data_IF_424362428129
#
_entry.id   IF_424362428129
#
_cell.length_a   1.000
_cell.length_b   1.000
_cell.length_c   1.000
_cell.angle_alpha   90.00
_cell.angle_beta   90.00
_cell.angle_gamma   90.00
#
_symmetry.space_group_name_H-M   'P 1'
#
loop_
_entity.id
_entity.type
_entity.pdbx_description
1 polymer ?
#
# COMPACT_ATOMS: atom_id res chain seq x y z
N UNK A 1 10.01 -19.42 -2.44
CA UNK A 1 9.89 -18.30 -1.24
C UNK A 1 9.53 -16.90 -1.84
N UNK A 2 8.77 -16.68 -1.30
CA UNK A 2 8.69 -14.92 -1.53
C UNK A 2 10.35 -13.97 -1.55
N UNK A 3 10.17 -13.49 -2.79
CA UNK A 3 11.08 -12.68 -3.00
C UNK A 3 10.41 -11.17 -3.42
N UNK A 4 11.33 -10.03 -3.36
CA UNK A 4 10.99 -8.79 -3.64
C UNK A 4 11.96 -7.81 -4.14
N UNK A 5 11.84 -7.17 -4.97
CA UNK A 5 12.65 -5.76 -5.37
C UNK A 5 12.83 -5.01 -3.93
N UNK A 6 13.59 -5.12 -2.91
CA UNK A 6 14.05 -3.81 -1.98
C UNK A 6 14.40 -2.62 -2.80
N UNK A 7 13.71 -1.77 -2.31
CA UNK A 7 14.35 -0.28 -3.11
C UNK A 7 15.66 -0.11 -2.41
N UNK A 8 15.78 -0.30 -0.82
CA UNK A 8 17.22 0.27 -0.79
C UNK A 8 18.40 -0.98 -0.82
N UNK A 9 18.26 -1.90 -1.25
CA UNK A 9 18.94 -2.62 -1.61
C UNK A 9 19.31 -2.46 -3.56
N UNK A 10 18.08 -2.34 -3.95
CA UNK A 10 17.75 -2.18 -5.19
C UNK A 10 18.05 -3.27 -6.37
N UNK A 11 17.92 -4.42 -5.29
CA UNK A 11 17.96 -6.24 -5.60
C UNK A 11 16.67 -6.91 -5.24
N UNK A 12 16.21 -7.99 -5.91
CA UNK A 12 15.76 -9.14 -5.42
C UNK A 12 16.08 -9.80 -4.84
N UNK A 13 15.41 -9.52 -3.46
CA UNK A 13 16.26 -10.10 -2.02
C UNK A 13 14.85 -11.47 -1.71
N UNK A 14 15.20 -12.39 -1.21
CA UNK A 14 14.23 -13.26 -0.49
C UNK A 14 13.65 -12.27 0.80
N UNK A 15 12.00 -12.32 0.86
CA UNK A 15 11.82 -11.68 2.20
C UNK A 15 10.94 -12.55 2.78
N UNK A 16 11.66 -12.88 4.09
CA UNK A 16 11.29 -13.98 5.42
C UNK A 16 11.30 -13.08 6.55
N UNK A 17 10.43 -13.34 7.42
CA UNK A 17 10.54 -12.63 8.95
C UNK A 17 11.72 -13.12 9.66
N UNK A 18 11.96 -12.22 10.35
CA UNK A 18 13.23 -12.72 11.30
C UNK A 18 12.82 -13.73 12.52
N UNK A 19 13.33 -14.39 12.78
CA UNK A 19 13.16 -15.34 13.95
C UNK A 19 11.93 -15.78 13.99
N UNK A 20 10.68 -15.77 13.03
CA UNK A 20 9.70 -16.16 13.00
C UNK A 20 9.09 -16.90 12.49
N UNK A 21 7.39 -17.15 12.21
CA UNK A 21 6.67 -17.66 11.13
C UNK A 21 5.51 -16.34 11.07
N UNK A 22 5.68 -15.62 11.12
CA UNK A 22 5.04 -13.98 11.28
C UNK A 22 5.46 -12.95 10.49
N UNK A 23 5.55 -12.42 9.30
CA UNK A 23 5.85 -11.55 8.38
C UNK A 23 5.22 -10.38 8.60
N UNK A 24 5.75 -9.40 10.01
CA UNK A 24 5.32 -8.08 10.11
C UNK A 24 5.34 -7.37 8.45
N UNK A 25 4.16 -6.26 7.74
CA UNK A 25 4.24 -5.63 7.11
C UNK A 25 3.28 -4.01 7.45
N UNK A 26 4.07 -3.49 6.88
CA UNK A 26 3.56 -1.75 7.34
C UNK A 26 2.96 -1.10 5.57
N UNK A 27 2.03 -0.81 5.31
CA UNK A 27 1.58 -0.39 4.41
C UNK A 27 1.00 1.32 4.64
N UNK A 28 1.57 2.31 3.73
CA UNK A 28 1.60 3.62 4.22
C UNK A 28 0.59 3.98 3.34
N UNK A 29 -0.28 4.79 3.99
CA UNK A 29 -1.75 5.14 2.76
C UNK A 29 -1.63 6.80 2.55
N UNK A 30 -1.82 6.94 1.66
CA UNK A 30 -1.17 8.61 1.68
C UNK A 30 -2.35 9.63 2.71
N UNK A 31 -1.92 10.73 2.40
CA UNK A 31 -3.20 12.13 3.20
C UNK A 31 -3.91 12.43 2.06
N UNK A 32 -4.84 12.56 2.09
CA UNK A 32 -5.86 13.38 0.71
C UNK A 32 -6.59 12.02 0.22
N UNK A 33 -7.42 12.79 -0.19
CA UNK A 33 -8.95 11.81 -1.04
C UNK A 33 -8.32 11.10 -1.42
N UNK A 34 -8.65 9.14 -1.58
CA UNK A 34 -8.48 8.30 -2.08
C UNK A 34 -9.04 8.26 -3.16
N UNK A 35 -8.44 7.41 -4.31
CA UNK A 35 -8.11 7.09 -5.85
C UNK A 35 -7.66 5.66 -5.94
N UNK A 36 -7.63 4.81 -7.09
CA UNK A 36 -7.41 4.05 -7.90
C UNK A 36 -5.52 4.35 -7.52
N UNK A 37 -4.83 5.35 -7.21
CA UNK A 37 -3.74 5.22 -6.97
C UNK A 37 -2.98 5.07 -5.52
N UNK A 38 -3.91 5.07 -4.63
CA UNK A 38 -3.99 4.58 -3.28
C UNK A 38 -4.12 2.97 -3.13
N UNK A 39 -5.08 2.47 -4.47
CA UNK A 39 -5.24 0.99 -4.22
C UNK A 39 -4.04 0.12 -4.89
N UNK A 40 -3.00 1.03 -5.61
CA UNK A 40 -1.88 -0.08 -6.29
C UNK A 40 -0.79 -0.26 -4.96
N UNK A 41 -0.33 0.95 -4.00
CA UNK A 41 0.27 0.01 -3.13
C UNK A 41 -0.88 -1.22 -1.93
N UNK A 42 -1.87 -0.75 -1.50
CA UNK A 42 -2.60 -2.36 -0.88
C UNK A 42 -2.99 -3.76 -2.00
N UNK A 43 -2.79 -3.26 -3.04
CA UNK A 43 -2.51 -4.26 -4.07
C UNK A 43 -1.75 -5.65 -3.86
N UNK A 44 -0.19 -4.16 -3.82
CA UNK A 44 1.26 -5.27 -3.63
C UNK A 44 0.97 -5.52 -2.41
N UNK A 45 0.18 -5.15 -1.00
CA UNK A 45 0.57 -5.66 0.10
C UNK A 45 0.16 -7.02 0.44
N UNK A 46 -1.79 -6.80 -0.43
CA UNK A 46 -2.32 -8.10 -0.32
C UNK A 46 -1.49 -8.85 -1.16
N UNK A 47 -0.98 -8.98 -2.61
CA UNK A 47 -0.49 -10.20 -3.34
C UNK A 47 0.76 -10.84 -2.10
N UNK A 48 1.49 -10.10 -1.52
CA UNK A 48 2.58 -10.39 -1.07
C UNK A 48 1.87 -11.44 0.48
N UNK A 49 0.59 -10.76 0.84
CA UNK A 49 0.22 -11.63 1.89
C UNK A 49 -0.25 -12.96 1.47
N UNK A 50 -0.94 -12.88 0.24
CA UNK A 50 -1.43 -13.98 -0.44
C UNK A 50 -0.18 -15.18 -0.39
N UNK A 51 1.10 -15.01 -1.21
CA UNK A 51 1.75 -15.23 -1.87
C UNK A 51 2.44 -15.82 -0.32
N UNK A 52 2.88 -14.97 0.41
CA UNK A 52 3.41 -15.19 1.69
C UNK A 52 2.73 -16.40 2.74
N UNK A 53 1.11 -16.09 2.67
CA UNK A 53 0.66 -17.17 3.15
C UNK A 53 0.60 -18.18 3.16
N UNK A 54 0.93 -19.07 1.58
CA UNK A 54 0.84 -20.16 0.63
C UNK A 54 2.37 -20.88 1.37
N UNK A 55 3.25 -20.21 1.53
CA UNK A 55 4.36 -20.36 2.02
C UNK A 55 4.10 -20.71 3.63
N UNK A 56 3.15 -20.65 4.06
CA UNK A 56 2.78 -21.19 4.95
C UNK A 56 3.49 -20.16 6.44
N UNK A 57 3.33 -18.55 6.30
CA UNK A 57 3.76 -17.73 7.21
C UNK A 57 2.49 -17.07 7.39
N UNK A 58 2.55 -16.57 8.45
CA UNK A 58 0.89 -15.83 8.90
C UNK A 58 1.78 -14.33 8.61
N UNK A 59 0.70 -13.45 8.32
CA UNK A 59 1.46 -11.86 8.23
C UNK A 59 0.29 -11.40 8.78
N UNK A 60 0.92 -10.52 9.53
CA UNK A 60 0.65 -9.52 10.08
C UNK A 60 0.73 -8.10 9.33
N UNK A 61 -0.65 -7.41 9.34
CA UNK A 61 -0.43 -6.14 8.26
C UNK A 61 -0.93 -4.81 9.17
N UNK A 62 0.03 -3.38 9.16
CA UNK A 62 -0.14 -2.64 9.50
C UNK A 62 -0.90 -1.60 8.28
N UNK A 63 -1.96 -0.89 8.12
CA UNK A 63 -2.21 0.26 7.31
C UNK A 63 -2.43 1.27 8.20
N UNK A 64 -2.11 2.58 7.75
CA UNK A 64 -2.41 4.32 8.84
C UNK A 64 -3.84 4.22 7.62
N UNK A 65 -4.61 4.83 8.46
CA UNK A 65 -5.97 5.34 7.75
C UNK A 65 -5.98 7.10 8.02
N UNK A 66 -5.56 8.11 7.09
CA UNK A 66 -5.40 9.30 7.14
C UNK A 66 -7.21 9.99 7.53
N UNK A 67 -7.05 10.64 8.53
CA UNK A 67 -8.64 11.32 8.74
C UNK A 67 -8.46 12.87 9.29
N UNK A 68 -7.17 13.11 9.01
CA UNK A 68 -6.64 14.84 9.14
C UNK A 68 -7.09 15.61 8.06
N UNK A 69 -7.52 16.84 8.01
CA UNK A 69 -7.59 17.74 7.04
C UNK A 69 -5.94 18.25 7.00
N UNK A 70 -5.08 18.93 6.42
CA UNK A 70 -3.97 19.60 6.66
C UNK A 70 -4.40 20.53 5.43
N UNK A 71 -4.16 21.96 5.80
CA UNK A 71 -4.14 22.86 5.01
C UNK A 71 -2.71 22.62 4.31
N UNK A 72 -2.66 22.43 3.36
CA UNK A 72 -0.82 22.48 2.65
C UNK A 72 -0.43 24.28 2.06
N UNK A 73 0.30 24.42 3.97
CA UNK A 73 1.03 26.16 3.64
C UNK A 73 1.29 26.35 2.09
N UNK A 74 0.70 26.36 1.14
CA UNK A 74 0.92 26.87 0.01
C UNK A 74 -0.01 27.53 -1.51
N UNK A 75 -0.84 26.93 -1.30
CA UNK A 75 -2.04 26.94 -2.13
C UNK A 75 -3.42 26.79 -1.48
N UNK A 76 -4.29 28.05 -1.19
CA UNK A 76 -5.27 28.13 -0.40
C UNK A 76 -6.40 27.68 -1.26
N UNK A 77 -6.47 25.97 -1.30
CA UNK A 77 -7.67 25.60 -1.52
C UNK A 77 -7.95 24.77 -0.50
N UNK A 78 -9.59 25.28 -0.54
CA UNK A 78 -10.48 24.50 0.57
C UNK A 78 -10.18 23.49 0.70
N UNK A 79 -9.85 22.53 1.56
CA UNK A 79 -10.04 21.54 1.69
C UNK A 79 -11.46 20.73 2.84
N UNK A 80 -12.38 21.76 2.74
CA UNK A 80 -13.52 22.05 3.74
C UNK A 80 -14.58 20.85 3.25
N UNK A 81 -14.24 20.20 2.48
CA UNK A 81 -15.51 18.77 2.36
C UNK A 81 -14.86 17.53 2.42
N UNK A 82 -15.11 16.49 2.79
CA UNK A 82 -14.61 15.26 2.74
C UNK A 82 -13.38 14.42 2.68
N UNK A 83 -13.26 14.39 4.21
CA UNK A 83 -12.83 13.52 5.55
C UNK A 83 -13.42 12.10 5.89
N UNK A 84 -14.35 12.32 6.35
CA UNK A 84 -15.02 11.58 7.39
C UNK A 84 -15.37 9.91 6.27
N UNK A 85 -15.54 10.59 4.80
CA UNK A 85 -15.29 9.90 3.78
C UNK A 85 -14.61 8.79 3.14
N UNK A 86 -13.09 9.65 3.38
CA UNK A 86 -12.01 9.07 2.74
C UNK A 86 -11.33 7.45 3.00
N UNK A 87 -11.36 7.14 4.36
CA UNK A 87 -10.81 6.05 5.25
C UNK A 87 -11.80 5.03 4.98
N UNK A 88 -13.39 5.61 4.71
CA UNK A 88 -14.42 4.68 4.60
C UNK A 88 -14.86 3.91 3.51
N UNK A 89 -14.22 4.93 2.36
CA UNK A 89 -14.13 5.12 0.95
C UNK A 89 -13.12 3.86 0.24
N UNK A 90 -11.79 4.05 1.22
CA UNK A 90 -10.64 3.07 0.65
C UNK A 90 -10.64 1.94 1.50
N UNK A 91 -11.53 1.70 2.72
CA UNK A 91 -11.71 0.60 2.79
C UNK A 91 -13.05 -0.17 2.47
N UNK A 92 -14.19 0.22 1.82
CA UNK A 92 -14.97 -0.42 0.54
C UNK A 92 -14.01 -0.69 -0.68
N UNK A 93 -13.83 0.36 -1.31
CA UNK A 93 -12.48 0.34 -2.21
C UNK A 93 -11.99 -1.04 -2.05
N UNK A 94 -10.89 -0.78 -1.48
CA UNK A 94 -10.03 -2.48 -1.22
C UNK A 94 -10.28 -3.97 -0.90
N UNK A 95 -11.99 -3.38 -0.32
CA UNK A 95 -13.15 -4.90 -0.22
C UNK A 95 -13.72 -5.47 -1.51
N UNK A 96 -14.24 -4.28 -2.26
CA UNK A 96 -14.71 -4.44 -3.68
C UNK A 96 -13.79 -5.12 -4.76
N UNK A 97 -12.23 -4.85 -4.37
CA UNK A 97 -10.71 -5.00 -5.04
C UNK A 97 -10.31 -7.03 -4.84
N UNK A 98 -11.18 -7.37 -3.46
CA UNK A 98 -11.43 -8.79 -2.91
C UNK A 98 -9.83 -8.57 -2.02
N UNK A 99 -9.02 -7.60 -1.59
CA UNK A 99 -7.96 -7.33 -0.96
C UNK A 99 -8.63 -7.62 0.85
N UNK A 100 -7.30 -8.23 1.18
CA UNK A 100 -8.00 -8.90 2.17
C UNK A 100 -7.45 -7.33 3.87
N UNK A 101 -8.10 -6.76 4.49
CA UNK A 101 -8.19 -6.23 5.39
C UNK A 101 -6.95 -6.46 6.23
N UNK A 102 -6.37 -5.26 6.86
CA UNK A 102 -5.19 -5.19 7.51
C UNK A 102 -5.55 -5.55 9.15
N UNK A 103 -4.53 -6.31 9.90
CA UNK A 103 -5.05 -6.18 10.99
C UNK A 103 -5.29 -4.98 12.10
N UNK A 104 -4.12 -4.05 11.71
CA UNK A 104 -4.32 -2.94 12.50
C UNK A 104 -4.62 -2.00 11.22
N UNK A 105 -5.37 -0.79 11.57
CA UNK A 105 -5.62 0.43 10.78
C UNK A 105 -6.21 1.36 11.71
N UNK A 106 -5.07 1.87 11.79
CA UNK A 106 -5.57 2.78 13.25
C UNK A 106 -5.38 4.56 12.27
N UNK A 107 -6.50 5.24 13.02
CA UNK A 107 -6.61 6.45 12.21
C UNK A 107 -5.48 6.79 12.61
N UNK A 108 -5.03 8.16 12.04
CA UNK A 108 -3.97 9.37 12.43
C UNK A 108 -4.35 10.16 13.70
N UNK A 109 -5.30 10.07 13.76
CA UNK A 109 -6.34 11.39 15.17
C UNK A 109 -5.87 10.26 16.35
N UNK A 110 -5.91 9.02 16.06
CA UNK A 110 -5.85 8.15 17.29
C UNK A 110 -4.50 7.64 17.83
N UNK A 111 -3.44 8.07 16.61
CA UNK A 111 -2.24 8.07 17.10
C UNK A 111 -1.51 8.90 17.77
N UNK A 112 -1.99 10.13 17.98
CA UNK A 112 -1.25 11.36 18.13
C UNK A 112 -0.28 11.37 19.35
N UNK A 113 -0.72 10.20 20.69
CA UNK A 113 0.18 10.01 21.87
C UNK A 113 1.32 9.58 21.13
N UNK A 114 1.25 8.68 20.35
CA UNK A 114 2.55 7.66 19.90
C UNK A 114 3.55 8.53 19.13
N UNK A 115 2.96 9.86 18.01
CA UNK A 115 3.70 10.84 17.53
C UNK A 115 4.26 11.20 18.46
N UNK A 116 3.63 11.76 19.45
CA UNK A 116 4.23 13.20 20.82
C UNK A 116 4.88 11.71 21.49
N UNK A 117 5.40 11.01 20.98
CA UNK A 117 6.05 10.08 21.91
C UNK A 117 7.59 9.84 21.18
N UNK A 118 7.07 9.21 20.04
CA UNK A 118 8.25 9.54 19.18
C UNK A 118 9.35 10.42 18.85
N UNK A 119 8.34 11.76 19.02
CA UNK A 119 9.48 12.88 18.97
C UNK A 119 10.11 13.01 20.14
N UNK A 120 9.42 12.95 21.35
CA UNK A 120 10.06 13.09 22.45
C UNK A 120 11.32 12.34 22.42
N UNK A 121 11.56 10.99 22.40
CA UNK A 121 12.34 9.81 21.97
C UNK A 121 13.50 10.91 21.08
N UNK A 122 13.23 11.40 20.11
CA UNK A 122 14.01 12.10 19.17
C UNK A 122 14.90 12.91 19.28
N UNK A 123 14.41 13.85 20.60
CA UNK A 123 15.24 15.12 21.24
C UNK A 123 15.95 14.16 22.14
N UNK A 124 15.29 13.46 22.91
CA UNK A 124 16.16 12.43 24.18
C UNK A 124 17.30 11.91 23.35
N UNK A 125 17.21 11.71 21.94
CA UNK A 125 18.92 11.12 21.78
C UNK A 125 19.69 11.51 20.69
N UNK A 126 19.22 12.88 20.75
CA UNK A 126 20.31 14.13 19.98
C UNK A 126 19.83 14.47 18.48
N UNK A 127 18.54 13.58 17.94
CA UNK A 127 18.18 13.70 16.46
C UNK A 127 17.04 14.36 16.21
N UNK A 128 16.31 15.32 17.21
CA UNK A 128 15.38 16.31 17.05
C UNK A 128 15.80 17.76 17.56
N UNK A 129 15.15 19.16 17.74
CA UNK A 129 15.33 20.00 18.70
C UNK A 129 13.83 20.44 18.28
N UNK A 130 13.58 21.58 19.37
CA UNK A 130 12.69 22.27 19.98
C UNK A 130 13.13 24.06 19.71
N UNK A 131 12.40 24.68 19.06
CA UNK A 131 12.42 26.08 19.04
C UNK A 131 12.05 26.51 20.24
N UNK A 132 12.22 28.08 20.47
CA UNK A 132 11.67 29.04 22.00
C UNK A 132 10.30 29.28 21.48
N UNK A 133 9.64 28.94 20.03
CA UNK A 133 8.32 28.89 19.87
C UNK A 133 7.48 28.50 19.69
N UNK A 134 8.30 26.80 20.03
CA UNK A 134 7.35 25.07 19.80
C UNK A 134 7.25 24.67 18.89
N UNK A 135 7.91 25.04 17.74
CA UNK A 135 8.41 23.87 16.77
C UNK A 135 9.16 22.90 17.25
N UNK A 136 8.94 22.04 16.75
CA UNK A 136 9.94 21.17 16.49
C UNK A 136 10.55 20.46 15.13
N UNK A 137 11.89 20.07 15.10
CA UNK A 137 12.40 19.95 13.94
C UNK A 137 13.52 19.12 14.18
N UNK A 138 13.66 17.94 13.01
CA UNK A 138 14.33 16.52 13.20
C UNK A 138 15.74 17.21 12.45
N UNK A 139 16.79 16.90 13.15
CA UNK A 139 18.31 17.23 12.79
C UNK A 139 18.56 15.81 11.87
N UNK A 140 18.81 16.70 10.27
CA UNK A 140 18.66 15.52 9.39
C UNK A 140 20.21 15.18 9.15
N UNK A 141 21.29 16.26 9.52
CA UNK A 141 22.89 15.96 9.90
C UNK A 141 22.79 14.91 10.99
N UNK A 142 22.40 14.53 11.72
CA UNK A 142 22.12 13.48 12.96
C UNK A 142 21.76 11.81 12.58
N UNK A 143 21.56 11.95 11.46
CA UNK A 143 21.29 10.81 10.49
C UNK A 143 21.74 10.80 9.13
N UNK A 144 23.26 10.50 9.18
CA UNK A 144 24.64 10.40 8.32
C UNK A 144 23.99 9.35 6.96
N UNK A 145 22.97 8.58 7.30
CA UNK A 145 22.73 7.61 5.71
C UNK A 145 21.03 7.88 5.34
N UNK A 146 21.09 9.11 5.61
CA UNK A 146 20.17 10.07 4.85
C UNK A 146 19.79 9.93 3.34
N UNK A 147 18.57 9.81 2.38
CA UNK A 147 18.64 9.34 1.07
C UNK A 147 18.93 8.20 0.08
N UNK A 148 19.62 7.33 1.05
CA UNK A 148 20.06 5.93 0.28
C UNK A 148 18.92 5.27 -0.02
N UNK A 149 17.32 5.24 0.75
CA UNK A 149 16.16 4.48 0.13
C UNK A 149 16.36 5.38 -1.07
N UNK A 150 15.99 6.35 -1.62
CA UNK A 150 15.74 7.35 -2.54
C UNK A 150 16.75 7.75 -3.43
N UNK A 151 17.83 7.24 -3.37
CA UNK A 151 19.09 7.31 -3.72
C UNK A 151 19.33 9.10 -4.04
N UNK A 152 19.10 9.88 -3.00
CA UNK A 152 19.59 11.28 -3.73
C UNK A 152 20.04 11.83 -2.04
N UNK A 153 21.53 11.20 -1.92
CA UNK A 153 22.42 11.49 -1.08
C UNK A 153 22.77 13.11 -1.16
N UNK A 154 22.69 13.65 -0.12
CA UNK A 154 23.22 14.98 0.36
C UNK A 154 21.57 15.86 -0.14
N UNK A 155 20.80 15.62 0.21
CA UNK A 155 19.45 16.07 0.18
C UNK A 155 18.89 16.41 1.22
N UNK A 156 19.50 15.75 2.55
CA UNK A 156 19.91 16.65 4.17
C UNK A 156 19.45 18.17 4.78
N UNK A 157 17.58 18.41 4.99
CA UNK A 157 17.81 19.66 5.54
C UNK A 157 16.95 19.22 6.04
N UNK A 158 17.04 20.15 8.05
CA UNK A 158 15.96 19.80 8.51
C UNK A 158 14.66 20.27 8.42
N UNK A 159 13.66 19.09 9.27
CA UNK A 159 12.23 19.58 8.54
C UNK A 159 11.76 19.38 9.64
N UNK A 160 10.14 19.96 9.85
CA UNK A 160 9.46 19.83 11.12
C UNK A 160 9.07 18.50 11.47
N UNK A 161 8.54 18.32 12.37
CA UNK A 161 8.49 16.92 13.14
C UNK A 161 6.96 17.72 13.88
N UNK A 162 7.13 18.98 14.29
CA UNK A 162 5.61 19.61 14.62
C UNK A 162 5.68 20.72 14.69
N UNK A 163 4.44 21.23 14.56
CA UNK A 163 4.20 23.04 14.09
C UNK A 163 3.19 23.78 15.32
N UNK A 164 3.73 24.84 15.41
CA UNK A 164 3.01 25.69 16.74
C UNK A 164 2.05 25.98 16.01
N UNK A 165 0.51 25.88 16.76
CA UNK A 165 -0.71 26.75 16.53
C UNK A 165 -1.03 28.11 17.50
N UNK A 166 -1.18 29.53 16.77
CA UNK A 166 -1.24 30.47 18.18
C UNK A 166 -2.58 30.56 18.75
N UNK A 167 -2.33 31.00 20.27
CA UNK A 167 -3.58 30.63 20.93
C UNK A 167 -5.00 31.27 20.56
N UNK A 168 -4.86 32.34 20.02
CA UNK A 168 -5.81 33.23 19.52
C UNK A 168 -6.82 32.33 18.49
N UNK A 169 -6.61 31.28 17.41
CA UNK A 169 -7.67 30.51 17.07
C UNK A 169 -8.31 29.61 18.03
N UNK A 170 -8.00 29.57 19.26
CA UNK A 170 -9.17 28.33 19.97
C UNK A 170 -10.87 29.59 20.09
N UNK A 171 -11.26 28.26 19.55
CA UNK A 171 -13.01 28.89 19.97
C UNK A 171 -14.02 28.87 19.13
N UNK A 172 -13.34 29.03 17.59
CA UNK A 172 -14.31 29.11 16.83
C UNK A 172 -14.29 28.63 15.64
N UNK A 173 -13.96 27.40 16.18
CA UNK A 173 -13.88 25.93 14.76
C UNK A 173 -14.81 24.54 15.42
N UNK A 174 -16.07 25.18 15.62
CA UNK A 174 -16.80 24.45 15.73
C UNK A 174 -17.35 24.49 14.13
N UNK A 175 -16.93 22.75 13.70
CA UNK A 175 -16.54 22.62 12.00
C UNK A 175 -15.26 22.77 11.52
N UNK A 176 -14.75 22.04 10.78
CA UNK A 176 -13.98 22.10 10.10
C UNK A 176 -12.44 22.36 10.11
N UNK A 177 -11.86 23.47 11.46
CA UNK A 177 -10.00 23.57 11.52
C UNK A 177 -9.42 21.89 12.26
N UNK A 178 -8.86 21.54 11.37
CA UNK A 178 -8.33 20.32 11.83
C UNK A 178 -7.86 20.10 13.22
N UNK A 179 -7.72 19.03 14.02
CA UNK A 179 -7.63 18.65 15.69
C UNK A 179 -6.46 19.17 15.85
N UNK A 180 -6.09 20.07 16.62
CA UNK A 180 -4.88 20.47 17.23
C UNK A 180 -4.56 20.09 18.60
N UNK A 181 -3.08 19.36 19.25
CA UNK A 181 -3.15 18.51 19.90
C UNK A 181 -1.95 19.39 21.37
N UNK A 182 -1.90 18.99 22.13
CA UNK A 182 -1.23 19.86 23.31
C UNK A 182 0.29 18.68 23.52
N UNK A 183 1.38 18.93 23.35
CA UNK A 183 2.84 18.55 23.61
C UNK A 183 3.43 19.16 24.49
N UNK A 184 4.39 18.43 24.95
CA UNK A 184 5.72 19.08 25.71
C UNK A 184 6.19 20.27 25.12
N UNK A 185 6.58 20.31 23.93
CA UNK A 185 6.74 21.98 23.51
C UNK A 185 5.17 22.86 22.65
N UNK A 186 4.49 22.60 23.30
CA UNK A 186 3.24 23.14 23.18
C UNK A 186 1.88 22.78 22.25
N UNK A 187 0.61 23.53 22.19
CA UNK A 187 -0.08 23.43 21.50
C UNK A 187 0.20 23.44 19.60
N UNK A 188 -0.14 22.30 19.30
CA UNK A 188 0.36 22.43 17.65
C UNK A 188 -0.01 21.26 16.87
N UNK A 189 0.29 20.76 15.77
CA UNK A 189 -0.01 19.94 14.70
C UNK A 189 1.55 18.66 14.42
N UNK A 190 1.26 17.66 14.23
CA UNK A 190 2.70 16.88 13.58
C UNK A 190 3.34 17.00 12.61
N UNK A 191 4.16 16.88 12.15
CA UNK A 191 4.51 16.95 10.50
C UNK A 191 4.35 15.56 9.67
N UNK A 192 4.12 15.90 8.74
CA UNK A 192 3.27 15.10 8.07
C UNK A 192 3.56 13.28 7.41
N UNK A 193 4.91 13.56 8.24
CA UNK A 193 5.97 12.22 8.18
C UNK A 193 6.04 11.18 9.56
N UNK A 194 5.77 11.98 10.37
CA UNK A 194 5.87 11.37 11.53
C UNK A 194 4.79 10.35 12.02
N UNK A 195 3.72 10.58 11.76
CA UNK A 195 2.54 9.21 11.96
C UNK A 195 2.96 7.96 11.14
N UNK A 196 3.73 8.13 10.08
CA UNK A 196 4.01 6.88 9.32
C UNK A 196 5.31 6.27 9.96
N UNK A 197 5.99 7.24 10.92
CA UNK A 197 7.01 6.44 11.47
C UNK A 197 6.93 5.60 12.91
N UNK A 198 5.82 6.25 13.75
CA UNK A 198 5.43 5.88 14.95
C UNK A 198 4.51 5.03 14.96
N UNK A 199 3.66 4.72 13.91
CA UNK A 199 2.75 3.52 13.66
C UNK A 199 3.33 2.86 13.72
N UNK A 200 3.69 1.80 12.45
CA UNK A 200 4.28 0.41 12.43
C UNK A 200 5.29 0.53 13.97
N UNK A 201 5.86 0.91 14.83
CA UNK A 201 6.64 0.98 15.65
C UNK A 201 6.13 0.49 16.89
N UNK A 202 4.59 0.76 16.92
CA UNK A 202 3.71 0.65 17.81
C UNK A 202 3.21 -0.69 17.71
N UNK A 203 2.82 -0.83 16.06
CA UNK A 203 1.96 -2.49 16.02
C UNK A 203 2.54 -3.57 15.50
N UNK A 204 3.69 -3.17 15.10
CA UNK A 204 4.68 -4.46 14.50
C UNK A 204 5.68 -4.21 15.21
N UNK A 205 6.03 -3.79 15.73
CA UNK A 205 7.57 -3.57 16.98
C UNK A 205 8.75 -2.61 16.18
N UNK A 206 9.69 -2.98 16.86
CA UNK A 206 11.00 -1.62 16.78
C UNK A 206 11.53 -2.26 15.46
N UNK A 207 11.66 -3.51 15.01
CA UNK A 207 12.38 -3.49 13.61
C UNK A 207 10.97 -4.69 13.29
N UNK A 208 10.83 -4.89 12.04
CA UNK A 208 9.21 -5.33 11.29
C UNK A 208 9.94 -5.77 9.78
N UNK A 209 9.02 -6.68 9.16
CA UNK A 209 10.00 -7.01 7.72
C UNK A 209 9.86 -6.56 6.34
N UNK A 210 8.68 -5.75 6.55
CA UNK A 210 8.19 -4.95 5.17
C UNK A 210 7.50 -3.90 5.64
N UNK A 211 8.37 -2.74 4.97
CA UNK A 211 7.50 -1.02 4.77
C UNK A 211 6.83 -1.31 2.80
N UNK A 212 5.41 -0.91 2.47
CA UNK A 212 4.90 -1.05 1.34
C UNK A 212 5.00 0.40 1.44
N UNK A 213 4.98 1.11 0.06
CA UNK A 213 3.93 2.67 -0.25
C UNK A 213 4.12 2.71 -1.77
N UNK A 214 3.92 3.98 -2.48
CA UNK A 214 4.18 3.98 -3.52
C UNK A 214 5.48 4.62 -3.83
N UNK A 215 5.99 4.93 -5.35
CA UNK A 215 7.43 5.20 -5.47
C UNK A 215 6.93 6.80 -5.25
N UNK A 216 6.50 7.81 -5.26
CA UNK A 216 6.24 9.39 -5.53
C UNK A 216 6.56 9.65 -3.80
N UNK A 217 6.25 8.69 -3.05
CA UNK A 217 6.37 8.85 -1.36
C UNK A 217 7.33 8.14 -1.32
N UNK A 218 8.34 7.69 -2.37
CA UNK A 218 10.01 7.27 -1.35
C UNK A 218 10.70 8.15 -1.08
N UNK A 219 10.82 9.37 -1.78
CA UNK A 219 11.35 11.28 -1.25
C UNK A 219 10.14 11.49 -1.04
N UNK A 220 10.21 12.87 -0.40
CA UNK A 220 11.06 12.70 1.36
C UNK A 220 10.55 11.67 2.04
N UNK A 221 9.00 11.35 1.46
CA UNK A 221 8.59 10.86 2.61
C UNK A 221 8.43 9.65 3.40
N UNK A 222 8.98 8.99 2.84
CA UNK A 222 9.26 7.17 3.60
C UNK A 222 10.74 7.50 3.67
N UNK A 223 11.85 8.32 3.22
CA UNK A 223 13.10 8.41 3.68
C UNK A 223 12.99 9.34 5.27
N UNK A 224 12.56 10.41 5.56
CA UNK A 224 12.13 11.01 6.35
C UNK A 224 11.35 9.76 7.54
N UNK A 225 10.48 8.79 6.67
CA UNK A 225 10.30 7.61 7.77
C UNK A 225 11.48 7.25 8.17
N UNK A 226 12.14 5.99 7.22
CA UNK A 226 12.96 5.53 7.85
C UNK A 226 13.72 6.19 8.85
N UNK A 227 14.77 7.77 8.39
CA UNK A 227 15.52 8.50 9.13
C UNK A 227 14.77 8.68 11.00
N UNK A 228 13.59 8.47 11.36
CA UNK A 228 12.78 8.96 12.33
C UNK A 228 12.87 7.58 12.99
N UNK A 229 12.20 6.39 12.51
CA UNK A 229 12.14 5.53 13.18
C UNK A 229 13.66 4.99 13.28
N UNK A 230 14.55 4.87 12.69
CA UNK A 230 15.87 4.46 12.94
C UNK A 230 16.65 5.34 14.04
N UNK A 231 16.55 6.65 13.87
CA UNK A 231 17.00 7.30 15.26
C UNK A 231 16.86 6.85 16.28
N UNK A 232 14.77 6.61 16.39
CA UNK A 232 14.36 6.63 17.45
C UNK A 232 14.68 4.98 18.02
N UNK A 233 14.61 3.96 17.34
CA UNK A 233 15.08 2.67 17.94
C UNK A 233 16.66 2.04 17.86
N UNK A 234 17.41 3.10 16.98
CA UNK A 234 19.06 2.87 16.71
C UNK A 234 19.16 1.62 16.00
N UNK A 235 18.33 1.34 15.16
CA UNK A 235 18.89 0.31 13.83
C UNK A 235 17.81 0.55 13.18
N UNK A 236 18.45 -0.01 12.11
CA UNK A 236 16.67 -0.53 10.85
C UNK A 236 15.27 -0.98 11.03
N UNK A 237 14.54 -0.04 11.40
CA UNK A 237 13.51 -0.44 11.68
C UNK A 237 12.26 -1.40 10.91
N UNK A 238 12.47 -1.18 9.50
CA UNK A 238 11.81 -2.27 8.20
C UNK A 238 13.13 -2.43 7.52
N UNK A 239 12.99 -4.11 7.74
CA UNK A 239 13.95 -4.81 6.78
C UNK A 239 14.25 -4.95 5.44
N UNK A 240 12.87 -4.43 4.62
CA UNK A 240 12.74 -4.32 3.34
C UNK A 240 12.06 -3.16 3.13
N UNK A 241 12.35 -2.53 2.00
CA UNK A 241 11.11 -1.15 1.70
C UNK A 241 10.71 -1.83 -0.41
N UNK A 242 9.52 -2.08 -0.18
CA UNK A 242 9.25 -2.05 -1.66
C UNK A 242 7.89 -1.23 -2.22
N UNK A 243 8.02 -0.51 -3.29
CA UNK A 243 7.46 0.29 -3.78
C UNK A 243 6.21 -0.23 -5.09
N UNK A 244 5.24 0.37 -5.15
CA UNK A 244 4.19 0.36 -6.35
C UNK A 244 4.97 1.47 -7.32
N UNK A 245 4.68 1.30 -8.40
CA UNK A 245 5.10 2.20 -9.52
C UNK A 245 3.94 3.60 -9.73
N UNK A 246 3.69 3.99 -10.25
CA UNK A 246 3.12 5.72 -10.80
C UNK A 246 1.73 5.24 -11.85
N UNK A 247 0.85 5.84 -11.10
CA UNK A 247 0.10 5.27 -11.68
C UNK A 247 -0.53 6.72 -12.50
N UNK A 248 -1.17 6.44 -14.12
CA UNK A 248 -1.70 7.29 -14.87
C UNK A 248 -3.28 7.07 -15.10
N UNK A 249 -4.06 7.89 -15.22
CA UNK A 249 -5.49 7.34 -15.94
C UNK A 249 -5.97 8.28 -16.89
N UNK A 250 -5.86 8.38 -18.24
CA UNK A 250 -6.00 8.43 -19.56
C UNK A 250 -4.61 9.52 -19.81
N UNK A 251 -3.63 9.27 -19.68
CA UNK A 251 -2.42 9.82 -19.58
C UNK A 251 -2.34 10.92 -19.14
N UNK A 252 -3.02 10.74 -18.18
CA UNK A 252 -2.99 12.04 -17.04
C UNK A 252 -2.56 11.70 -15.24
N UNK A 253 -1.26 11.90 -14.69
CA UNK A 253 -1.47 11.78 -13.15
C UNK A 253 -2.57 11.65 -12.38
N UNK A 254 -2.76 10.35 -11.92
CA UNK A 254 -3.91 10.23 -10.89
C UNK A 254 -3.61 10.72 -9.81
N UNK A 255 -3.89 11.79 -9.07
CA UNK A 255 -2.90 12.43 -8.17
C UNK A 255 -4.48 13.38 -7.07
N UNK A 256 -3.63 14.04 -6.30
CA UNK A 256 -4.55 14.94 -5.82
C UNK A 256 -5.88 15.46 -6.23
N UNK A 257 -4.78 16.33 -7.26
CA UNK A 257 -5.60 16.71 -8.58
C UNK A 257 -6.68 15.86 -9.47
N UNK A 258 -6.23 15.26 -9.91
CA UNK A 258 -7.21 13.86 -10.61
C UNK A 258 -7.88 12.73 -10.13
N UNK A 259 -8.39 13.09 -8.66
CA UNK A 259 -8.49 11.74 -8.22
C UNK A 259 -9.44 10.71 -9.00
N UNK A 260 -9.38 9.95 -9.50
CA UNK A 260 -10.24 8.60 -10.08
C UNK A 260 -11.04 7.83 -9.18
N UNK A 261 -12.07 8.07 -8.53
CA UNK A 261 -12.69 7.09 -7.51
C UNK A 261 -12.87 5.74 -8.07
N UNK A 262 -12.59 4.48 -7.42
CA UNK A 262 -13.20 3.64 -7.68
C UNK A 262 -14.83 3.21 -8.58
N UNK A 263 -15.62 3.81 -7.62
CA UNK A 263 -16.82 4.04 -8.08
C UNK A 263 -17.67 4.52 -9.43
N UNK A 264 -16.66 5.68 -9.72
CA UNK A 264 -16.35 5.86 -11.57
C UNK A 264 -16.34 4.67 -12.49
N UNK A 265 -15.37 3.53 -12.11
CA UNK A 265 -15.77 2.46 -12.45
C UNK A 265 -16.87 1.56 -12.58
N UNK A 266 -17.85 1.43 -11.36
CA UNK A 266 -18.72 0.71 -11.15
C UNK A 266 -19.94 1.50 -11.79
N UNK A 267 -19.43 2.97 -11.96
CA UNK A 267 -20.87 3.69 -12.29
C UNK A 267 -21.07 3.63 -13.87
N UNK A 268 -20.16 3.29 -14.59
CA UNK A 268 -19.71 2.74 -16.12
C UNK A 268 -19.85 1.34 -16.52
N UNK A 269 -20.61 0.33 -15.45
CA UNK A 269 -21.42 -0.53 -15.51
C UNK A 269 -20.44 -1.78 -15.95
N UNK A 270 -18.97 -2.05 -15.32
CA UNK A 270 -17.88 -2.61 -14.78
C UNK A 270 -17.39 -2.91 -13.49
N UNK A 271 -17.08 -4.35 -14.09
CA UNK A 271 -16.82 -5.03 -12.90
C UNK A 271 -15.52 -4.26 -11.80
N UNK A 272 -15.93 -3.88 -10.66
CA UNK A 272 -14.59 -3.62 -9.99
C UNK A 272 -13.41 -4.38 -10.27
N UNK A 273 -13.40 -5.41 -10.05
CA UNK A 273 -12.39 -6.76 -10.44
C UNK A 273 -11.67 -6.55 -11.66
N UNK A 274 -12.21 -5.92 -12.43
CA UNK A 274 -11.93 -5.56 -13.91
C UNK A 274 -10.30 -4.50 -13.57
N UNK A 275 -10.69 -3.72 -12.33
CA UNK A 275 -9.77 -2.98 -12.25
C UNK A 275 -8.12 -3.76 -11.82
N UNK A 276 -8.47 -4.62 -10.95
CA UNK A 276 -7.99 -5.55 -10.06
C UNK A 276 -6.74 -6.47 -11.54
N UNK A 277 -7.79 -7.05 -12.30
CA UNK A 277 -7.01 -7.81 -13.40
C UNK A 277 -5.92 -6.65 -14.18
N UNK A 278 -6.86 -5.11 -14.68
CA UNK A 278 -6.07 -4.24 -15.14
C UNK A 278 -4.58 -4.07 -14.77
N UNK A 279 -4.62 -3.37 -12.99
CA UNK A 279 -3.34 -3.78 -12.31
C UNK A 279 -2.29 -4.53 -12.29
N UNK A 280 -2.96 -6.18 -12.28
CA UNK A 280 -2.01 -7.43 -12.37
C UNK A 280 -1.73 -7.78 -14.15
N UNK A 281 -2.13 -7.23 -14.93
CA UNK A 281 -1.66 -7.25 -16.20
C UNK A 281 -0.14 -6.35 -15.95
N UNK A 282 0.23 -5.55 -15.64
CA UNK A 282 1.39 -5.14 -15.16
C UNK A 282 2.20 -4.70 -13.86
N UNK A 283 3.31 -5.40 -14.41
CA UNK A 283 4.27 -5.45 -12.64
C UNK A 283 4.59 -4.14 -11.96
N UNK A 284 3.97 -4.16 -10.90
CA UNK A 284 3.84 -3.85 -9.62
C UNK A 284 4.60 -2.52 -9.53
N UNK A 285 6.22 -2.94 -9.87
CA UNK A 285 7.07 -1.46 -9.82
C UNK A 285 6.85 -0.88 -11.03
N UNK A 286 6.50 -1.13 -12.19
CA UNK A 286 6.23 -0.45 -13.36
C UNK A 286 5.23 0.84 -13.41
N UNK A 287 5.54 2.16 -13.56
CA UNK A 287 4.38 3.05 -14.78
C UNK A 287 3.50 2.08 -15.18
N UNK A 288 1.93 2.79 -14.73
CA UNK A 288 1.02 2.05 -15.68
C UNK A 288 -0.11 3.43 -16.08
N UNK A 289 -0.26 3.41 -17.22
CA UNK A 289 -1.65 4.26 -17.62
C UNK A 289 -3.34 3.64 -17.68
N UNK A 290 -4.26 3.77 -16.73
CA UNK A 290 -5.29 3.01 -16.67
C UNK A 290 -5.99 3.75 -17.65
N UNK A 291 -6.48 2.93 -18.56
CA UNK A 291 -7.21 4.07 -19.80
C UNK A 291 -8.82 2.78 -19.53
N UNK A 292 -9.94 3.71 -20.18
CA UNK A 292 -11.13 2.88 -19.96
C UNK A 292 -11.26 2.13 -21.11
N UNK A 293 -10.22 2.26 -22.33
CA UNK A 293 -10.05 0.78 -23.16
C UNK A 293 -9.29 -0.46 -22.38
N UNK A 294 -8.37 0.11 -21.35
CA UNK A 294 -7.71 -1.53 -20.76
C UNK A 294 -9.29 -1.80 -19.62
N UNK A 295 -9.56 -0.90 -18.91
CA UNK A 295 -10.76 -1.27 -18.04
C UNK A 295 -11.64 -2.25 -18.41
N UNK A 296 -12.23 -1.41 -19.98
CA UNK A 296 -13.50 -2.42 -20.92
C UNK A 296 -12.58 -3.76 -20.95
N UNK A 297 -11.03 -3.97 -21.83
CA UNK A 297 -10.42 -5.21 -21.98
C UNK A 297 -10.58 -6.23 -20.61
N UNK A 298 -9.75 -5.91 -19.41
CA UNK A 298 -10.07 -6.81 -18.25
C UNK A 298 -11.52 -7.06 -18.25
N UNK A 299 -12.29 -5.91 -18.31
CA UNK A 299 -13.67 -6.68 -18.10
C UNK A 299 -14.29 -8.11 -18.80
N UNK A 300 -14.15 -7.65 -19.99
CA UNK A 300 -14.27 -9.00 -21.35
C UNK A 300 -13.48 -9.97 -20.76
N UNK A 301 -12.57 -10.04 -20.78
CA UNK A 301 -11.15 -11.03 -19.92
C UNK A 301 -11.62 -11.29 -18.98
N UNK A 302 -12.03 -10.71 -18.09
CA UNK A 302 -12.53 -11.20 -16.69
C UNK A 302 -14.17 -12.34 -16.67
N UNK A 303 -15.26 -11.85 -17.20
CA UNK A 303 -16.20 -12.51 -17.81
C UNK A 303 -15.77 -13.89 -18.64
N UNK A 304 -15.01 -13.63 -19.90
CA UNK A 304 -14.10 -14.70 -20.51
C UNK A 304 -13.75 -15.74 -19.58
N UNK A 305 -12.95 -15.42 -18.35
CA UNK A 305 -12.25 -16.24 -17.45
C UNK A 305 -13.25 -17.00 -16.55
N UNK A 306 -14.32 -16.31 -16.44
CA UNK A 306 -15.10 -16.69 -15.13
C UNK A 306 -16.04 -17.89 -16.13
N UNK A 307 -16.56 -17.32 -17.22
CA UNK A 307 -17.18 -18.57 -18.00
C UNK A 307 -16.68 -19.79 -18.16
N UNK A 308 -15.73 -19.91 -18.55
CA UNK A 308 -14.51 -20.63 -18.86
C UNK A 308 -14.59 -21.97 -17.71
N UNK A 309 -13.70 -20.97 -16.35
CA UNK A 309 -14.20 -21.95 -15.40
C UNK A 309 -15.32 -22.40 -14.48
N UNK A 310 -16.14 -21.84 -15.26
CA UNK A 310 -17.79 -22.56 -14.88
C UNK A 310 -18.15 -23.86 -16.24
N UNK A 311 -17.42 -23.36 -17.34
CA UNK A 311 -18.05 -24.70 -17.84
C UNK A 311 -17.09 -25.63 -17.87
N UNK A 312 -15.36 -25.75 -17.23
CA UNK A 312 -14.75 -26.69 -16.30
C UNK A 312 -15.46 -27.46 -15.06
N UNK A 313 -15.72 -26.50 -14.56
CA UNK A 313 -16.55 -27.13 -13.09
C UNK A 313 -17.68 -28.26 -13.52
N UNK A 314 -17.95 -28.08 -14.93
CA UNK A 314 -19.29 -29.43 -15.42
C UNK A 314 -18.20 -30.62 -15.79
N UNK A 315 -17.00 -30.61 -15.36
CA UNK A 315 -16.26 -32.25 -16.21
C UNK A 315 -15.68 -32.29 -14.32
N UNK A 316 -15.47 -34.06 -14.13
CA UNK A 316 -15.08 -34.69 -13.35
C UNK A 316 -13.72 -33.90 -12.83
N UNK A 317 -13.30 -32.87 -11.53
CA UNK A 317 -12.16 -32.91 -10.84
C UNK A 317 -11.19 -33.97 -11.12
N UNK A 318 -9.79 -33.35 -11.50
CA UNK A 318 -8.89 -33.96 -11.63
C UNK A 318 -7.36 -33.35 -10.77
N UNK A 319 -6.42 -33.33 -10.65
CA UNK A 319 -5.49 -32.84 -10.17
C UNK A 319 -4.63 -31.35 -10.74
N UNK A 320 -4.56 -30.78 -9.83
CA UNK A 320 -3.87 -29.51 -10.52
C UNK A 320 -2.61 -30.05 -12.09
N UNK A 321 -2.65 -29.36 -13.20
CA UNK A 321 -1.56 -29.33 -14.10
C UNK A 321 -0.52 -29.22 -13.62
N UNK A 322 0.78 -30.20 -12.92
CA UNK A 322 1.85 -29.62 -12.34
C UNK A 322 3.02 -28.90 -13.16
N UNK A 323 3.02 -29.25 -14.56
CA UNK A 323 3.54 -28.53 -15.87
C UNK A 323 3.53 -26.85 -15.97
N UNK A 324 1.76 -26.62 -15.63
CA UNK A 324 1.95 -24.59 -15.84
C UNK A 324 2.18 -24.13 -14.44
N UNK A 325 1.56 -25.38 -13.06
CA UNK A 325 1.30 -24.74 -12.35
C UNK A 325 2.89 -24.27 -11.15
N UNK A 326 3.40 -25.01 -11.59
CA UNK A 326 5.13 -25.00 -10.81
C UNK A 326 5.75 -23.30 -11.70
N UNK A 327 5.50 -22.83 -13.27
CA UNK A 327 5.64 -21.84 -13.91
C UNK A 327 4.82 -20.98 -12.78
N UNK A 328 3.88 -21.09 -13.32
CA UNK A 328 3.06 -19.90 -12.75
C UNK A 328 3.14 -19.34 -10.91
N UNK A 329 3.71 -20.15 -10.03
CA UNK A 329 3.86 -19.85 -8.95
C UNK A 329 5.60 -19.77 -8.51
N UNK A 330 6.48 -20.01 -10.41
CA UNK A 330 7.46 -19.14 -9.97
C UNK A 330 7.33 -18.17 -9.90
N UNK A 331 6.48 -17.70 -11.24
CA UNK A 331 6.35 -16.28 -11.65
C UNK A 331 6.16 -15.19 -10.45
N UNK A 332 4.74 -15.71 -9.14
CA UNK A 332 4.28 -15.02 -8.29
C UNK A 332 5.21 -14.99 -7.30
N UNK A 333 6.61 -15.70 -6.97
CA UNK A 333 7.36 -15.96 -6.00
C UNK A 333 8.51 -15.20 -6.28
N UNK A 334 8.96 -14.94 -7.46
CA UNK A 334 9.78 -14.23 -7.66
C UNK A 334 9.51 -12.59 -8.60
N UNK A 335 9.25 -11.66 -7.62
CA UNK A 335 9.40 -10.14 -7.82
C UNK A 335 7.81 -10.46 -7.86
N UNK A 336 6.87 -11.30 -7.42
CA UNK A 336 5.58 -10.58 -8.08
C UNK A 336 4.96 -10.63 -8.98
N UNK A 337 5.78 -11.39 -10.21
CA UNK A 337 5.63 -11.09 -11.89
C UNK A 337 4.44 -11.51 -11.83
N UNK A 338 3.19 -10.83 -11.68
CA UNK A 338 1.79 -10.88 -12.06
C UNK A 338 1.48 -11.35 -13.74
N UNK A 339 2.09 -10.59 -14.41
CA UNK A 339 2.22 -10.18 -16.15
C UNK A 339 2.23 -11.94 -16.55
N UNK A 340 3.64 -12.50 -16.23
CA UNK A 340 4.10 -13.39 -15.98
C UNK A 340 3.11 -14.49 -16.56
N UNK A 341 2.51 -14.75 -14.81
CA UNK A 341 1.58 -15.27 -14.20
C UNK A 341 0.05 -15.77 -15.04
N UNK A 342 -0.26 -14.41 -15.43
CA UNK A 342 -1.25 -14.50 -16.11
C UNK A 342 -0.87 -14.50 -17.25
N UNK A 343 0.19 -14.83 -18.19
CA UNK A 343 0.14 -14.92 -19.58
C UNK A 343 0.27 -16.87 -19.36
N UNK A 344 0.85 -17.18 -18.15
CA UNK A 344 0.90 -18.90 -18.18
C UNK A 344 -0.52 -19.25 -17.78
N UNK A 345 -1.14 -18.79 -17.33
CA UNK A 345 -2.87 -19.05 -17.01
C UNK A 345 -3.01 -18.97 -18.45
N UNK A 346 -3.15 -18.00 -19.14
CA UNK A 346 -3.63 -17.74 -20.41
C UNK A 346 -3.48 -19.49 -21.46
N UNK A 347 -1.85 -19.28 -21.12
CA UNK A 347 -1.39 -20.35 -22.03
C UNK A 347 -2.17 -22.07 -22.02
N UNK A 348 -2.37 -22.02 -20.42
CA UNK A 348 -2.92 -23.50 -20.08
C UNK A 348 -4.69 -23.02 -20.03
N UNK A 349 -5.21 -22.14 -20.59
CA UNK A 349 -6.64 -22.00 -20.71
C UNK A 349 -6.28 -22.76 -22.44
N UNK A 350 -5.17 -22.35 -22.88
CA UNK A 350 -5.60 -22.87 -25.02
C UNK A 350 -4.98 -24.21 -25.11
N UNK A 351 -4.12 -25.05 -23.56
CA UNK A 351 -3.74 -25.97 -23.87
C UNK A 351 -4.92 -26.86 -24.03
N UNK A 352 -4.91 -27.95 -25.12
CA UNK A 352 -6.40 -28.71 -25.21
C UNK A 352 -5.98 -30.10 -25.27
N UNK A 353 -4.52 -30.20 -24.65
CA UNK A 353 -3.71 -31.72 -24.15
C UNK A 353 -4.29 -31.15 -22.78
N UNK A 354 -4.70 -30.54 -21.67
CA UNK A 354 -5.40 -31.08 -20.32
C UNK A 354 -6.45 -30.82 -20.48
N UNK A 355 -6.80 -31.84 -19.64
CA UNK A 355 -8.24 -32.22 -19.18
C UNK A 355 -8.98 -30.75 -18.55
N UNK A 356 -10.27 -30.74 -18.72
CA UNK A 356 -10.82 -29.15 -18.30
C UNK A 356 -10.78 -29.57 -16.67
N UNK A 357 -11.47 -30.83 -15.99
CA UNK A 357 -11.37 -30.64 -14.69
C UNK A 357 -9.86 -30.05 -13.98
N UNK A 358 -8.93 -30.36 -14.73
CA UNK A 358 -7.45 -30.10 -14.25
C UNK A 358 -7.31 -28.39 -14.06
N UNK A 359 -7.72 -27.87 -15.49
CA UNK A 359 -7.76 -26.62 -15.54
C UNK A 359 -8.53 -26.00 -14.54
N UNK A 360 -9.83 -26.39 -14.36
CA UNK A 360 -10.47 -25.90 -13.42
C UNK A 360 -9.89 -25.66 -11.72
N UNK A 361 -9.00 -26.55 -11.43
CA UNK A 361 -8.70 -26.82 -9.80
C UNK A 361 -7.37 -26.14 -10.36
N UNK A 362 -6.57 -25.91 -11.23
CA UNK A 362 -5.12 -25.01 -11.46
C UNK A 362 -5.76 -23.51 -11.08
N UNK A 363 -6.97 -23.29 -11.98
CA UNK A 363 -7.01 -21.61 -12.35
C UNK A 363 -7.76 -21.37 -10.67
N UNK A 364 -8.45 -22.45 -10.34
CA UNK A 364 -8.75 -21.94 -8.65
C UNK A 364 -7.53 -21.34 -7.39
N UNK A 365 -6.57 -22.61 -7.78
CA UNK A 365 -5.85 -22.65 -6.69
C UNK A 365 -4.98 -21.43 -7.08
N UNK A 366 -4.98 -21.02 -8.04
CA UNK A 366 -3.83 -19.31 -8.51
C UNK A 366 -4.81 -18.26 -8.03
N UNK A 367 -6.40 -18.48 -8.51
CA UNK A 367 -7.32 -17.12 -7.86
C UNK A 367 -7.28 -17.31 -6.65
N UNK A 368 -6.74 -18.22 -5.59
CA UNK A 368 -6.22 -17.72 -3.81
C UNK A 368 -5.54 -16.81 -3.74
N UNK A 369 -4.52 -16.53 -4.87
CA UNK A 369 -3.78 -14.99 -4.90
C UNK A 369 -3.89 -14.16 -6.10
N UNK A 370 -4.69 -14.27 -7.09
CA UNK A 370 -5.23 -13.53 -8.22
C UNK A 370 -6.55 -12.72 -7.55
N UNK A 371 -7.36 -13.43 -6.75
CA UNK A 371 -8.49 -12.81 -6.24
C UNK A 371 -9.75 -12.36 -6.79
N UNK A 372 -9.90 -12.74 -8.48
CA UNK A 372 -10.63 -12.59 -9.59
C UNK A 372 -11.85 -12.76 -9.23
N UNK A 373 -11.99 -14.09 -8.32
CA UNK A 373 -13.20 -14.36 -8.09
C UNK A 373 -13.60 -15.13 -9.85
N UNK A 374 -12.72 -15.71 -9.76
CA UNK A 374 -13.52 -16.83 -11.03
C UNK A 374 -14.40 -17.71 -10.80
N UNK A 375 -14.46 -18.44 -9.30
CA UNK A 375 -15.78 -19.25 -9.40
C UNK A 375 -17.00 -18.80 -9.60
N UNK A 376 -17.17 -17.32 -10.09
CA UNK A 376 -18.37 -16.75 -9.94
C UNK A 376 -19.62 -17.19 -10.55
N UNK A 377 -19.30 -17.52 -11.52
CA UNK A 377 -20.43 -18.21 -12.89
C UNK A 377 -20.95 -19.42 -12.65
N UNK A 378 -20.46 -19.96 -11.53
CA UNK A 378 -20.54 -21.48 -11.57
C UNK A 378 -22.12 -21.66 -11.24
N UNK A 379 -22.41 -22.89 -12.11
CA UNK A 379 -23.88 -22.90 -11.85
C UNK A 379 -24.92 -21.74 -12.46
N UNK A 380 -24.55 -20.77 -13.25
CA UNK A 380 -24.84 -19.45 -13.56
C UNK A 380 -25.14 -19.72 -15.33
N UNK A 381 -24.46 -20.75 -15.91
CA UNK A 381 -23.91 -20.30 -17.59
C UNK A 381 -25.27 -21.50 -18.14
#
# INVERSE_FOLDING_TARGET
MLRLHDTLTRQVVPVAPAGSRVLRMYTCAAHGPAGLTDLRPALLADLVRRVAERANLRVLACRNVSDLVRRDGGDGRDAGDALEGNGASLHADTLALNMRAPEHSPRTSETMGLVIELIGRLIERGHAYATPEGAVFFDAASFPTYGEISGKPGSASDWPLWEPVAESQGDSAGGDAGAVWDAPWGRGLPGRDVECSATPLRFLGPHFDLYVGRADLCFPHHERARAQSNAATGQEAAAHWAHSGHLLFEGRPADTGHVVPLSGVVAAGLDPLAVRLALLEHHYRRPIDLTWDALHAADEELRRLRRRVAEWAESPSRPIDDAHSGRVQRALEDDLDTPAALRLLRDLEADESVAPGSKFETFLHFDHVLALDLPADIGRI
#
